data_IF_757764592925
#
_entry.id   IF_757764592925
#
_cell.length_a   1.000
_cell.length_b   1.000
_cell.length_c   1.000
_cell.angle_alpha   90.00
_cell.angle_beta   90.00
_cell.angle_gamma   90.00
#
_symmetry.space_group_name_H-M   'P 1'
#
loop_
_entity.id
_entity.type
_entity.pdbx_description
1 polymer ?
#
# COMPACT_ATOMS: atom_id res chain seq x y z
N UNK A 1 -34.35 -25.71 22.34
CA UNK A 1 -32.93 -25.24 23.06
C UNK A 1 -32.00 -24.35 21.30
N UNK A 2 -32.37 -23.61 21.28
CA UNK A 2 -31.50 -22.79 20.21
C UNK A 2 -30.98 -21.43 20.54
N UNK A 3 -29.41 -21.85 21.17
CA UNK A 3 -28.55 -20.54 21.47
C UNK A 3 -27.12 -20.78 20.82
N UNK A 4 -26.58 -21.16 19.62
CA UNK A 4 -25.42 -21.09 19.30
C UNK A 4 -25.22 -20.73 17.78
N UNK A 5 -26.19 -19.43 17.66
CA UNK A 5 -26.06 -18.67 16.49
C UNK A 5 -25.17 -17.52 16.37
N UNK A 6 -24.17 -17.26 17.35
CA UNK A 6 -23.97 -15.91 17.69
C UNK A 6 -22.30 -15.38 17.76
N UNK A 7 -21.52 -16.51 18.14
CA UNK A 7 -20.38 -16.62 18.75
C UNK A 7 -18.93 -16.43 17.56
N UNK A 8 -19.03 -16.99 16.29
CA UNK A 8 -18.11 -17.09 15.34
C UNK A 8 -18.04 -15.80 14.34
N UNK A 9 -19.16 -14.88 14.18
CA UNK A 9 -19.33 -13.40 13.46
C UNK A 9 -18.59 -12.39 14.22
N UNK A 10 -18.66 -12.32 15.33
CA UNK A 10 -17.78 -11.88 16.08
C UNK A 10 -16.22 -11.01 16.13
N UNK A 11 -15.36 -12.10 15.83
CA UNK A 11 -13.73 -11.77 16.00
C UNK A 11 -13.00 -11.24 14.72
N UNK A 12 -13.75 -10.77 13.68
CA UNK A 12 -13.74 -10.02 12.59
C UNK A 12 -14.51 -8.81 12.50
N UNK A 13 -15.45 -8.85 12.67
CA UNK A 13 -16.12 -7.69 12.41
C UNK A 13 -17.17 -6.72 13.50
N UNK A 14 -16.67 -5.86 13.59
CA UNK A 14 -17.59 -4.69 14.81
C UNK A 14 -18.98 -3.84 13.75
N UNK A 15 -20.10 -4.76 13.73
CA UNK A 15 -20.80 -3.83 12.85
C UNK A 15 -21.06 -2.59 13.33
N UNK A 16 -21.25 -0.99 13.38
CA UNK A 16 -21.49 -0.12 13.96
C UNK A 16 -22.85 -0.09 13.59
N UNK A 17 -23.99 -0.42 14.49
CA UNK A 17 -25.74 -0.55 13.73
C UNK A 17 -26.33 0.69 13.70
N UNK A 18 -25.84 1.04 13.06
CA UNK A 18 -26.17 3.27 13.28
C UNK A 18 -26.57 3.36 11.59
N UNK A 19 -27.36 2.77 10.99
CA UNK A 19 -27.87 3.19 9.36
C UNK A 19 -27.42 4.85 9.33
N UNK A 20 -27.00 5.53 9.91
CA UNK A 20 -27.00 6.99 9.05
C UNK A 20 -25.19 7.28 9.54
N UNK A 21 -24.93 6.44 10.30
CA UNK A 21 -23.38 6.53 10.68
C UNK A 21 -22.35 5.97 9.58
N UNK A 22 -23.06 5.13 9.14
CA UNK A 22 -22.94 4.31 7.96
C UNK A 22 -22.72 4.85 6.68
N UNK A 23 -24.23 5.65 6.29
CA UNK A 23 -24.78 6.21 5.32
C UNK A 23 -23.79 7.77 4.86
N UNK A 24 -23.28 8.34 5.93
CA UNK A 24 -22.35 9.16 5.79
C UNK A 24 -21.20 9.24 5.75
N UNK A 25 -20.42 8.05 6.39
CA UNK A 25 -19.12 7.79 6.07
C UNK A 25 -18.83 6.83 5.08
N UNK A 26 -19.92 6.58 4.30
CA UNK A 26 -20.18 6.27 2.91
C UNK A 26 -19.56 7.36 1.64
N UNK A 27 -20.72 8.30 2.18
CA UNK A 27 -20.66 9.41 1.28
C UNK A 27 -19.37 10.42 1.57
N UNK A 28 -18.96 10.52 2.73
CA UNK A 28 -17.70 10.81 3.06
C UNK A 28 -16.96 10.34 1.85
N UNK A 29 -16.41 8.90 2.07
CA UNK A 29 -15.19 8.30 1.54
C UNK A 29 -15.48 8.40 -0.22
N UNK A 30 -16.62 8.86 -0.71
CA UNK A 30 -16.99 8.77 -2.21
C UNK A 30 -16.59 9.69 -2.63
N UNK A 31 -16.47 11.17 -1.25
CA UNK A 31 -16.39 12.62 -2.07
C UNK A 31 -14.73 12.40 -1.92
N UNK A 32 -14.22 11.77 -1.27
CA UNK A 32 -12.66 11.95 -1.13
C UNK A 32 -12.27 11.30 -1.96
N UNK A 33 -12.66 9.91 -2.67
CA UNK A 33 -12.13 9.56 -3.70
C UNK A 33 -12.01 9.87 -4.64
N UNK A 34 -13.96 10.76 -5.14
CA UNK A 34 -14.18 11.72 -6.43
C UNK A 34 -12.52 12.58 -6.33
N UNK A 35 -12.52 13.44 -5.16
CA UNK A 35 -11.27 14.69 -4.99
C UNK A 35 -9.70 13.88 -5.11
N UNK A 36 -9.80 12.61 -5.15
CA UNK A 36 -8.40 11.72 -5.12
C UNK A 36 -8.29 11.50 -6.81
N UNK A 37 -8.71 11.38 -7.44
CA UNK A 37 -8.88 11.18 -8.95
C UNK A 37 -9.34 12.38 -9.64
N UNK A 38 -9.96 13.11 -9.09
CA UNK A 38 -9.65 14.90 -9.52
C UNK A 38 -8.25 15.45 -9.91
N UNK A 39 -7.71 14.77 -8.48
CA UNK A 39 -6.37 15.42 -8.81
C UNK A 39 -5.48 14.68 -8.81
N UNK A 40 -5.92 13.22 -10.14
CA UNK A 40 -4.61 12.58 -10.28
C UNK A 40 -3.33 12.06 -9.09
N UNK A 41 -4.63 11.45 -8.34
CA UNK A 41 -3.39 10.65 -7.12
C UNK A 41 -3.58 9.20 -7.56
N UNK A 42 -4.20 9.02 -8.07
CA UNK A 42 -4.54 7.30 -8.72
C UNK A 42 -3.05 6.88 -9.61
N UNK A 43 -2.24 7.78 -10.02
CA UNK A 43 -1.46 7.64 -11.05
C UNK A 43 -0.27 7.80 -10.56
N UNK A 44 1.14 7.40 -11.07
CA UNK A 44 2.36 7.76 -10.37
C UNK A 44 2.80 9.13 -10.79
N UNK A 45 3.05 10.16 -10.17
CA UNK A 45 3.44 11.34 -10.47
C UNK A 45 4.09 11.72 -11.69
N UNK A 46 4.22 12.76 -11.98
CA UNK A 46 5.13 13.09 -14.01
C UNK A 46 6.09 13.11 -13.13
N UNK A 47 6.81 12.71 -14.14
CA UNK A 47 8.94 12.35 -13.51
C UNK A 47 9.22 13.62 -14.12
N UNK A 48 9.72 14.14 -13.08
CA UNK A 48 10.28 15.40 -13.12
C UNK A 48 11.45 15.60 -14.66
N UNK A 49 11.69 14.91 -14.98
CA UNK A 49 12.68 14.65 -16.10
C UNK A 49 11.87 14.63 -17.36
N UNK A 50 10.76 14.64 -17.46
CA UNK A 50 9.73 14.44 -18.43
C UNK A 50 9.75 15.89 -18.82
N UNK A 51 10.57 16.69 -19.19
CA UNK A 51 10.26 17.97 -19.92
C UNK A 51 9.11 17.69 -20.78
N UNK A 52 8.29 18.64 -21.02
CA UNK A 52 6.98 18.45 -21.96
C UNK A 52 8.00 19.38 -23.40
N UNK A 53 8.26 18.72 -24.28
CA UNK A 53 8.59 19.28 -25.83
C UNK A 53 7.34 20.18 -26.34
N UNK A 54 7.64 21.58 -25.17
CA UNK A 54 6.84 22.55 -25.83
C UNK A 54 7.14 22.76 -27.40
N UNK A 55 6.86 22.19 -28.22
CA UNK A 55 6.84 22.42 -29.33
C UNK A 55 6.37 23.88 -30.05
N UNK A 56 7.97 24.58 -29.91
CA UNK A 56 8.22 25.64 -29.92
C UNK A 56 8.28 26.22 -31.45
N UNK A 57 7.02 26.32 -31.85
CA UNK A 57 6.21 27.21 -33.03
C UNK A 57 7.09 28.81 -33.24
N UNK A 58 8.02 28.71 -34.09
CA UNK A 58 8.87 29.50 -33.97
C UNK A 58 7.90 30.64 -34.56
N UNK A 59 7.63 31.92 -33.90
CA UNK A 59 7.27 33.10 -34.40
C UNK A 59 8.34 34.10 -34.03
N UNK A 60 9.20 34.91 -34.94
CA UNK A 60 10.33 35.43 -35.28
C UNK A 60 9.70 36.49 -34.42
N UNK A 61 10.40 37.83 -33.48
CA UNK A 61 10.33 39.07 -33.29
C UNK A 61 10.72 39.20 -31.63
N UNK A 62 12.00 39.86 -31.82
CA UNK A 62 12.48 40.74 -30.61
C UNK A 62 12.66 40.65 -29.35
N UNK A 63 13.71 40.64 -28.60
CA UNK A 63 13.94 41.43 -27.47
C UNK A 63 13.31 41.39 -26.26
N UNK A 64 13.30 39.86 -25.46
CA UNK A 64 13.16 40.42 -24.03
C UNK A 64 14.18 39.38 -23.39
N UNK A 65 14.91 39.86 -22.90
CA UNK A 65 16.04 39.47 -21.55
C UNK A 65 15.32 38.98 -20.76
N UNK A 66 14.50 37.53 -20.84
CA UNK A 66 13.93 37.32 -19.31
C UNK A 66 14.87 36.43 -19.10
N UNK A 67 15.48 37.38 -17.89
CA UNK A 67 16.53 36.50 -16.96
C UNK A 67 16.26 35.39 -16.18
N UNK A 68 16.39 34.31 -16.33
CA UNK A 68 16.47 32.91 -15.69
C UNK A 68 16.82 33.66 -14.26
N UNK A 69 15.78 33.47 -13.91
CA UNK A 69 15.51 33.99 -11.88
C UNK A 69 16.25 31.86 -11.58
N UNK A 70 17.01 31.60 -11.94
CA UNK A 70 17.68 31.04 -10.91
C UNK A 70 17.68 30.96 -9.48
N UNK A 71 16.30 30.33 -9.10
CA UNK A 71 16.14 30.01 -7.28
C UNK A 71 16.93 29.54 -6.84
N UNK A 72 17.32 30.47 -5.69
CA UNK A 72 18.51 30.35 -5.17
C UNK A 72 18.91 29.12 -4.06
N UNK A 73 17.70 28.25 -4.42
CA UNK A 73 17.99 26.86 -3.31
C UNK A 73 19.12 25.63 -5.12
N UNK A 74 19.73 25.22 -3.94
CA UNK A 74 20.55 24.41 -4.04
C UNK A 74 19.74 23.15 -5.06
N UNK A 75 20.60 23.10 -5.75
CA UNK A 75 20.12 21.66 -6.89
C UNK A 75 19.23 20.77 -5.58
N UNK A 76 20.20 20.17 -5.12
CA UNK A 76 19.59 18.89 -3.90
C UNK A 76 18.30 19.17 -2.96
N UNK A 77 18.10 20.65 -2.65
CA UNK A 77 17.32 20.78 -1.78
C UNK A 77 15.60 21.10 -2.75
N UNK A 78 15.82 21.28 -4.15
CA UNK A 78 14.60 21.55 -5.24
C UNK A 78 14.42 20.24 -5.30
N UNK A 79 15.63 18.72 -5.92
CA UNK A 79 15.29 17.73 -6.11
C UNK A 79 14.40 16.69 -4.69
N UNK A 80 15.07 17.02 -3.29
CA UNK A 80 14.23 16.68 -2.51
C UNK A 80 12.91 16.76 -2.05
N UNK A 81 12.68 18.41 -2.45
CA UNK A 81 11.26 18.94 -2.41
C UNK A 81 10.49 18.26 -3.25
N UNK A 82 10.47 18.19 -4.71
CA UNK A 82 10.19 17.37 -5.36
C UNK A 82 9.44 15.99 -5.45
N UNK A 83 10.41 15.22 -4.45
CA UNK A 83 10.51 14.09 -3.92
C UNK A 83 9.42 13.70 -3.16
N UNK A 84 9.91 14.61 -2.21
CA UNK A 84 8.91 14.84 -0.87
C UNK A 84 7.26 15.41 -1.43
N UNK A 85 7.40 15.76 -2.47
CA UNK A 85 5.82 16.46 -2.79
C UNK A 85 4.99 14.97 -3.85
N UNK A 86 6.60 14.06 -4.33
CA UNK A 86 5.88 12.91 -4.67
C UNK A 86 5.28 11.80 -3.88
N UNK A 87 6.03 11.82 -2.71
CA UNK A 87 5.80 10.64 -1.86
C UNK A 87 4.67 11.25 -0.88
N UNK A 88 4.58 12.51 -0.12
CA UNK A 88 3.06 13.03 0.17
C UNK A 88 1.92 12.65 -0.74
N UNK A 89 1.94 13.14 -1.89
CA UNK A 89 0.65 12.93 -2.43
C UNK A 89 0.70 10.83 -2.75
N UNK A 90 1.24 10.13 -2.68
CA UNK A 90 1.30 9.27 -3.03
C UNK A 90 0.40 8.32 -1.56
N UNK A 91 1.46 8.62 -0.07
CA UNK A 91 0.79 9.03 1.50
C UNK A 91 -0.60 9.17 1.11
N UNK A 92 -1.07 9.96 0.63
CA UNK A 92 -2.37 10.62 0.90
C UNK A 92 -3.48 9.70 0.25
N UNK A 93 -2.99 9.22 -1.39
CA UNK A 93 -3.98 8.18 -1.59
C UNK A 93 -4.48 7.28 -1.12
N UNK A 94 -2.91 6.88 -0.24
CA UNK A 94 -3.25 5.48 0.51
C UNK A 94 -4.09 5.91 2.06
N UNK A 95 -4.03 6.88 1.98
CA UNK A 95 -4.55 6.97 3.57
C UNK A 95 -5.91 6.94 2.92
N UNK A 96 -6.58 8.04 1.80
CA UNK A 96 -7.81 7.59 1.62
C UNK A 96 -8.33 6.26 1.12
N UNK A 97 -7.25 5.48 0.72
CA UNK A 97 -7.55 3.87 0.69
C UNK A 97 -7.92 3.26 2.01
N UNK A 98 -6.84 3.36 2.68
CA UNK A 98 -7.48 3.10 4.22
C UNK A 98 -8.52 3.38 4.91
N UNK A 99 -9.25 4.78 4.20
CA UNK A 99 -10.26 5.33 5.35
C UNK A 99 -11.54 4.65 4.75
N UNK A 100 -11.56 3.99 3.16
CA UNK A 100 -12.45 3.70 2.07
C UNK A 100 -12.54 1.72 2.48
N UNK A 101 -11.18 1.31 2.93
CA UNK A 101 -11.41 0.01 3.14
C UNK A 101 -12.21 -0.43 4.57
N UNK A 102 -12.17 0.49 5.72
CA UNK A 102 -12.55 0.80 6.81
C UNK A 102 -13.86 0.75 6.66
N UNK A 103 -14.82 1.23 6.16
CA UNK A 103 -16.07 0.87 5.24
C UNK A 103 -16.30 -0.79 5.34
N UNK A 104 -15.20 -1.11 4.57
CA UNK A 104 -15.11 -2.55 4.45
C UNK A 104 -15.13 -3.36 5.89
N UNK A 105 -14.61 -2.67 6.53
CA UNK A 105 -14.45 -3.46 7.88
C UNK A 105 -15.48 -3.02 9.19
N UNK A 106 -16.32 -1.78 9.07
CA UNK A 106 -17.35 -1.06 10.30
C UNK A 106 -18.34 -1.61 9.99
N UNK A 107 -18.71 -1.71 8.66
CA UNK A 107 -20.33 -1.31 7.73
C UNK A 107 -20.60 -2.28 6.97
N UNK A 108 -19.51 -3.63 6.39
CA UNK A 108 -19.85 -4.48 5.49
C UNK A 108 -20.47 -3.43 4.21
N UNK A 109 -19.83 -2.87 3.86
CA UNK A 109 -20.50 -1.75 3.09
C UNK A 109 -19.20 -2.03 1.70
N UNK A 110 -19.31 -1.96 0.74
CA UNK A 110 -18.39 -2.16 -0.66
C UNK A 110 -17.24 -1.26 -0.18
N UNK A 111 -15.94 -1.27 -0.60
CA UNK A 111 -15.18 0.20 -0.31
C UNK A 111 -14.97 1.77 -1.59
N UNK A 112 -15.07 2.47 -1.53
CA UNK A 112 -15.15 3.78 -1.98
C UNK A 112 -14.06 3.41 -3.11
N UNK A 113 -13.27 2.72 -2.91
CA UNK A 113 -11.56 2.42 -3.74
C UNK A 113 -11.60 1.33 -3.98
N UNK A 114 -11.63 0.44 -4.88
CA UNK A 114 -10.82 -0.77 -4.70
C UNK A 114 -9.34 -1.60 -4.87
N UNK A 115 -9.07 -2.49 -4.39
CA UNK A 115 -7.41 -2.70 -4.59
C UNK A 115 -6.77 -2.76 -6.19
N UNK A 116 -7.77 -2.77 -7.47
CA UNK A 116 -7.95 -2.74 -8.77
C UNK A 116 -7.35 -1.17 -9.41
N UNK A 117 -8.30 -0.73 -8.19
CA UNK A 117 -8.14 1.13 -9.37
C UNK A 117 -6.45 1.08 -8.76
N UNK A 118 -6.13 0.99 -7.67
CA UNK A 118 -4.75 1.61 -7.61
C UNK A 118 -3.45 1.31 -8.29
N UNK A 119 -3.00 2.08 -8.73
CA UNK A 119 -1.73 1.56 -9.80
C UNK A 119 -0.17 2.18 -9.23
N UNK A 120 -0.18 2.85 -8.04
CA UNK A 120 0.48 3.54 -7.30
C UNK A 120 1.84 2.57 -6.59
N UNK A 121 3.10 2.91 -6.04
CA UNK A 121 3.80 1.73 -5.81
C UNK A 121 3.40 2.22 -4.23
N UNK A 122 4.38 1.16 -3.28
CA UNK A 122 4.56 1.50 -2.21
C UNK A 122 4.77 2.29 -1.33
N UNK A 123 4.89 2.84 -0.31
CA UNK A 123 5.06 4.22 0.42
C UNK A 123 6.48 4.23 0.44
N UNK A 124 7.60 4.59 0.80
CA UNK A 124 9.30 4.32 0.89
C UNK A 124 9.50 4.07 2.53
N UNK A 125 10.26 3.85 2.86
CA UNK A 125 10.06 4.04 4.62
C UNK A 125 10.51 4.85 5.86
N UNK A 126 9.65 5.00 6.81
CA UNK A 126 9.22 6.48 7.66
C UNK A 126 10.53 6.85 8.22
N UNK A 127 11.80 6.66 7.88
CA UNK A 127 12.75 7.01 7.81
C UNK A 127 13.12 8.18 7.05
N UNK A 128 13.25 7.83 5.51
CA UNK A 128 13.26 8.44 4.67
C UNK A 128 12.31 9.74 4.45
N UNK A 129 11.03 9.56 5.03
CA UNK A 129 9.89 10.54 4.68
C UNK A 129 10.14 11.31 5.88
N UNK A 130 10.61 11.02 7.08
CA UNK A 130 10.94 11.75 8.09
C UNK A 130 12.01 12.68 8.11
N UNK A 131 12.96 12.54 7.24
CA UNK A 131 14.26 13.20 7.18
C UNK A 131 13.08 14.85 6.52
N UNK A 132 14.09 15.84 7.32
CA UNK A 132 13.16 17.12 7.65
C UNK A 132 14.04 18.63 6.51
N UNK A 133 15.21 17.87 6.11
CA UNK A 133 15.54 18.68 5.24
C UNK A 133 16.86 17.89 4.26
N UNK A 134 16.75 18.03 3.07
CA UNK A 134 17.59 17.66 1.79
C UNK A 134 19.12 16.99 2.37
N UNK A 135 19.92 17.58 3.41
CA UNK A 135 21.06 17.38 4.48
C UNK A 135 20.90 15.89 4.74
N UNK A 136 20.05 15.45 5.90
CA UNK A 136 19.51 14.32 6.36
C UNK A 136 18.72 13.74 5.25
N UNK A 137 18.58 13.67 4.28
CA UNK A 137 17.91 12.71 3.25
C UNK A 137 18.65 12.21 2.51
N UNK A 138 19.77 12.80 1.56
CA UNK A 138 21.17 12.33 1.08
C UNK A 138 21.96 11.63 1.82
N UNK A 139 22.09 12.32 3.17
CA UNK A 139 22.82 11.39 4.31
C UNK A 139 22.36 10.02 4.38
N UNK A 140 20.90 9.56 4.06
CA UNK A 140 20.67 7.75 4.16
C UNK A 140 20.80 7.49 2.19
N UNK A 141 21.48 8.69 1.58
CA UNK A 141 21.62 7.53 0.17
C UNK A 141 20.27 8.44 -0.52
N UNK A 142 19.52 9.26 -0.17
CA UNK A 142 18.29 9.72 -0.92
C UNK A 142 17.50 9.34 -2.20
N UNK A 143 17.45 9.87 -3.11
CA UNK A 143 15.86 9.07 -3.74
C UNK A 143 16.13 7.71 -4.36
N UNK A 144 17.01 7.67 -4.36
CA UNK A 144 17.65 5.74 -5.09
C UNK A 144 18.05 5.03 -3.40
N UNK A 145 17.92 5.42 -2.49
CA UNK A 145 18.01 4.67 -1.31
C UNK A 145 16.66 4.55 -0.59
N UNK A 146 16.00 5.39 -1.00
CA UNK A 146 14.62 5.74 -0.82
C UNK A 146 13.84 4.68 -1.72
N UNK A 147 13.92 4.23 -2.99
CA UNK A 147 13.38 3.82 -3.59
C UNK A 147 14.17 2.00 -3.50
N UNK A 148 15.33 1.49 -3.04
CA UNK A 148 15.74 0.60 -3.00
C UNK A 148 14.22 -0.53 -2.60
N UNK A 149 13.76 -0.57 -2.10
CA UNK A 149 12.45 -1.31 -1.48
C UNK A 149 11.20 -0.96 -2.70
N UNK A 150 11.14 -0.52 -3.43
CA UNK A 150 9.88 0.01 -3.84
C UNK A 150 9.19 -1.01 -5.20
N UNK A 151 7.91 -1.22 -4.44
CA UNK A 151 7.18 -2.00 -5.35
C UNK A 151 5.86 -1.42 -5.71
N UNK A 152 4.77 -2.36 -6.68
CA UNK A 152 4.05 -1.49 -6.91
C UNK A 152 2.47 -2.33 -6.05
N UNK A 153 1.47 -1.59 -5.67
CA UNK A 153 0.99 -2.32 -4.93
C UNK A 153 0.54 -3.35 -5.21
N UNK A 154 0.41 -3.12 -6.29
CA UNK A 154 -0.51 -4.59 -7.42
C UNK A 154 0.75 -5.94 -6.75
N UNK A 155 1.88 -5.71 -7.42
CA UNK A 155 2.92 -6.92 -7.28
C UNK A 155 3.15 -6.92 -5.46
N UNK A 156 3.53 -6.29 -4.57
CA UNK A 156 3.05 -6.51 -3.49
C UNK A 156 1.82 -7.36 -2.66
N UNK A 157 0.53 -7.20 -3.46
CA UNK A 157 -0.23 -7.80 -2.65
C UNK A 157 -0.44 -9.05 -3.67
N UNK A 158 -0.16 -9.59 -4.18
CA UNK A 158 -0.09 -10.85 -5.34
C UNK A 158 0.86 -11.60 -4.82
N UNK A 159 2.17 -11.16 -4.16
CA UNK A 159 3.13 -12.00 -3.50
C UNK A 159 2.98 -12.65 -1.91
N UNK A 160 1.82 -11.52 -1.48
CA UNK A 160 1.40 -11.49 -0.25
C UNK A 160 0.35 -12.78 -0.26
N UNK A 161 -0.69 -12.90 -1.53
CA UNK A 161 -1.79 -13.59 -1.40
C UNK A 161 -1.14 -14.85 -2.09
N UNK A 162 0.14 -15.00 -2.79
CA UNK A 162 1.02 -16.01 -3.24
C UNK A 162 1.61 -16.77 -2.16
N UNK A 163 2.03 -16.17 -0.62
CA UNK A 163 2.51 -16.65 0.26
C UNK A 163 2.01 -18.25 0.76
N UNK A 164 0.51 -18.79 0.74
CA UNK A 164 -0.24 -19.72 1.23
C UNK A 164 0.27 -20.87 0.05
N UNK A 165 0.87 -20.76 -1.20
CA UNK A 165 1.23 -21.34 -2.32
C UNK A 165 2.86 -21.86 -1.79
N UNK A 166 3.43 -21.05 -1.14
CA UNK A 166 4.70 -21.44 -1.26
C UNK A 166 4.87 -22.89 -0.46
N UNK A 167 4.80 -23.77 -0.79
CA UNK A 167 5.31 -24.91 -0.08
C UNK A 167 5.99 -24.84 1.10
N UNK A 168 5.53 -24.94 2.49
CA UNK A 168 6.01 -25.00 3.98
C UNK A 168 6.71 -25.70 3.44
N UNK A 169 8.36 -25.60 3.14
CA UNK A 169 9.60 -27.00 2.99
C UNK A 169 9.26 -27.01 4.97
N UNK A 170 8.67 -28.25 5.50
CA UNK A 170 8.87 -29.04 6.75
C UNK A 170 10.03 -28.21 7.41
N UNK A 171 9.28 -27.87 8.57
CA UNK A 171 9.46 -27.95 9.89
C UNK A 171 9.90 -29.49 10.28
N UNK A 172 10.05 -30.25 10.03
CA UNK A 172 10.56 -31.42 9.92
C UNK A 172 12.17 -31.77 10.14
N UNK A 173 12.30 -32.48 11.64
CA UNK A 173 13.42 -32.81 12.29
C UNK A 173 14.62 -33.89 11.49
N UNK A 174 15.71 -33.17 11.35
CA UNK A 174 16.78 -33.96 11.04
C UNK A 174 18.13 -33.26 11.43
N UNK A 175 18.18 -33.52 12.55
CA UNK A 175 19.71 -33.78 13.19
C UNK A 175 20.78 -34.06 12.38
N UNK A 176 21.35 -32.81 11.96
CA UNK A 176 22.64 -33.73 10.81
C UNK A 176 23.98 -32.48 11.15
N UNK A 177 24.72 -33.24 12.48
CA UNK A 177 26.18 -33.05 12.70
C UNK A 177 26.49 -32.91 11.71
N UNK A 178 27.08 -31.25 10.98
CA UNK A 178 28.42 -30.98 9.81
C UNK A 178 28.13 -29.69 9.17
N UNK A 179 29.43 -28.96 9.65
CA UNK A 179 30.24 -28.41 9.27
C UNK A 179 29.41 -26.57 8.54
N UNK A 180 29.65 -25.26 9.36
CA UNK A 180 29.65 -24.41 9.07
C UNK A 180 29.31 -23.53 7.29
N UNK A 181 28.02 -22.82 6.46
CA UNK A 181 28.00 -22.17 6.05
C UNK A 181 26.78 -21.00 6.17
N UNK A 182 27.00 -20.36 6.16
CA UNK A 182 26.38 -18.66 5.99
C UNK A 182 24.75 -18.96 6.97
N UNK A 183 24.42 -18.08 7.56
CA UNK A 183 23.58 -17.60 7.96
C UNK A 183 22.32 -16.39 7.39
N UNK A 184 22.50 -16.90 6.13
CA UNK A 184 22.27 -16.38 4.89
C UNK A 184 20.86 -17.08 4.00
N UNK A 185 20.32 -18.22 4.70
CA UNK A 185 18.77 -18.54 4.30
C UNK A 185 17.60 -18.07 4.62
N UNK A 186 17.56 -16.90 4.96
CA UNK A 186 16.58 -15.83 5.08
C UNK A 186 15.53 -16.45 4.28
N UNK A 187 14.25 -16.44 3.82
CA UNK A 187 14.02 -16.36 2.32
C UNK A 187 13.10 -15.43 1.08
N UNK A 188 14.82 -15.01 0.76
CA UNK A 188 14.98 -14.33 -0.29
C UNK A 188 13.98 -13.36 -0.96
N UNK A 189 12.51 -13.87 -0.73
CA UNK A 189 11.06 -13.23 -1.35
C UNK A 189 10.22 -13.20 -0.18
N UNK A 190 10.99 -12.76 1.07
CA UNK A 190 10.32 -11.79 1.94
C UNK A 190 9.85 -10.24 1.70
N UNK A 191 8.33 -10.16 1.31
CA UNK A 191 8.35 -8.47 1.20
C UNK A 191 8.61 -7.98 2.79
N UNK A 192 9.42 -6.74 2.40
CA UNK A 192 9.89 -5.83 3.12
C UNK A 192 9.22 -4.34 2.76
N UNK A 193 7.86 -4.46 2.98
CA UNK A 193 7.17 -3.04 2.66
C UNK A 193 7.35 -2.16 4.14
N UNK A 194 7.27 -0.91 4.16
CA UNK A 194 7.60 0.33 5.07
C UNK A 194 5.86 -0.38 6.32
N UNK A 195 6.13 0.19 7.51
CA UNK A 195 5.18 0.21 8.25
C UNK A 195 4.22 0.57 8.25
N UNK A 196 4.15 1.69 7.15
CA UNK A 196 3.08 2.11 6.86
C UNK A 196 2.44 1.45 5.28
N UNK A 197 3.23 0.74 4.69
CA UNK A 197 2.70 -0.37 3.87
C UNK A 197 2.38 -1.50 4.37
N UNK A 198 3.19 -1.96 5.14
CA UNK A 198 2.21 -2.85 5.85
C UNK A 198 0.52 -2.67 6.60
N UNK A 199 0.56 -1.58 7.11
CA UNK A 199 -1.12 -1.16 7.49
C UNK A 199 -1.81 -1.34 5.64
N UNK A 200 -1.30 -0.69 5.21
CA UNK A 200 -1.80 -0.46 3.87
C UNK A 200 -2.28 -2.20 3.20
N UNK A 201 -1.73 -2.87 2.97
CA UNK A 201 -1.46 -4.42 2.64
C UNK A 201 -2.85 -5.28 3.55
N UNK A 202 -2.58 -5.07 4.95
CA UNK A 202 -3.84 -5.22 5.92
C UNK A 202 -4.84 -4.93 5.50
N UNK A 203 -5.19 -3.28 4.98
CA UNK A 203 -6.50 -3.20 4.36
C UNK A 203 -6.77 -3.56 3.03
N UNK A 204 -5.67 -3.89 1.94
CA UNK A 204 -5.65 -4.50 0.97
C UNK A 204 -6.52 -6.39 1.11
N UNK A 205 -6.24 -7.13 2.17
CA UNK A 205 -6.31 -8.12 2.52
C UNK A 205 -8.00 -8.24 2.87
N UNK A 206 -8.37 -6.86 3.79
CA UNK A 206 -9.76 -6.78 4.06
C UNK A 206 -10.69 -6.52 3.04
N UNK A 207 -10.33 -5.51 2.10
CA UNK A 207 -10.93 -5.64 0.61
C UNK A 207 -11.01 -6.78 -0.24
N UNK A 208 -9.68 -7.79 0.24
CA UNK A 208 -9.90 -8.70 -1.14
C UNK A 208 -10.71 -9.90 -0.31
N UNK A 209 -10.92 -10.42 0.89
CA UNK A 209 -11.81 -11.55 1.63
C UNK A 209 -12.93 -10.82 1.34
N UNK A 210 -13.25 -9.44 1.76
CA UNK A 210 -14.58 -8.89 1.08
C UNK A 210 -15.27 -9.12 0.18
N UNK A 211 -14.41 -8.67 -0.99
CA UNK A 211 -14.64 -9.24 -2.75
C UNK A 211 -14.82 -10.43 -2.77
N UNK A 212 -13.92 -11.45 -2.39
CA UNK A 212 -14.17 -12.99 -2.71
C UNK A 212 -15.32 -13.34 -2.23
N UNK A 213 -15.83 -13.36 -0.73
CA UNK A 213 -17.57 -13.39 -0.24
C UNK A 213 -18.34 -13.02 -0.84
N UNK A 214 -18.20 -11.48 -1.34
CA UNK A 214 -19.27 -10.79 -2.92
C UNK A 214 -19.70 -11.43 -3.78
N UNK A 215 -18.08 -12.06 -4.91
CA UNK A 215 -18.55 -12.98 -6.00
C UNK A 215 -19.20 -14.33 -5.75
N UNK A 216 -19.51 -14.80 -4.31
CA UNK A 216 -19.88 -16.23 -4.16
C UNK A 216 -21.17 -15.76 -3.93
N UNK A 217 -21.92 -14.46 -4.72
CA UNK A 217 -23.50 -14.35 -4.12
C UNK A 217 -24.20 -14.78 -4.60
N UNK A 218 -23.96 -15.82 -5.49
CA UNK A 218 -24.85 -17.07 -6.38
C UNK A 218 -25.00 -18.44 -5.27
N UNK A 219 -24.25 -18.39 -4.21
CA UNK A 219 -24.34 -19.34 -3.30
C UNK A 219 -24.44 -19.32 -1.97
N UNK A 220 -24.76 -19.94 -0.86
CA UNK A 220 -24.83 -19.28 0.42
C UNK A 220 -22.91 -19.73 0.97
N UNK A 221 -22.07 -18.56 1.40
CA UNK A 221 -21.27 -19.12 1.63
C UNK A 221 -20.99 -19.69 3.04
N UNK A 222 -20.40 -20.86 3.08
CA UNK A 222 -20.82 -22.10 3.86
C UNK A 222 -19.25 -21.76 4.94
N UNK A 223 -19.16 -22.53 6.00
CA UNK A 223 -18.02 -22.34 7.09
C UNK A 223 -17.06 -23.13 6.67
N UNK A 224 -17.34 -24.23 5.21
CA UNK A 224 -15.95 -24.28 4.72
C UNK A 224 -15.29 -24.03 3.49
N UNK A 225 -15.95 -22.77 3.24
CA UNK A 225 -15.82 -21.57 2.25
C UNK A 225 -14.86 -20.58 3.38
N UNK A 226 -15.55 -20.40 4.43
CA UNK A 226 -14.64 -19.81 5.27
C UNK A 226 -13.59 -20.15 6.01
N UNK A 227 -13.35 -21.64 5.96
CA UNK A 227 -11.98 -21.92 6.56
C UNK A 227 -10.92 -22.48 5.21
N UNK A 228 -11.00 -22.48 4.37
CA UNK A 228 -10.59 -22.50 3.05
C UNK A 228 -10.11 -20.89 3.12
N UNK A 229 -10.67 -19.65 2.99
CA UNK A 229 -10.42 -18.81 2.90
C UNK A 229 -9.42 -17.95 4.42
N UNK A 230 -9.40 -18.46 5.15
CA UNK A 230 -8.91 -18.67 6.60
C UNK A 230 -7.17 -19.17 6.27
N UNK A 231 -7.46 -20.17 5.83
CA UNK A 231 -6.15 -21.28 5.63
C UNK A 231 -5.33 -20.57 4.13
N UNK A 232 -6.12 -19.78 3.51
CA UNK A 232 -5.31 -19.15 2.32
C UNK A 232 -4.72 -17.81 2.41
N UNK A 233 -5.09 -17.26 3.77
CA UNK A 233 -5.03 -16.12 4.27
C UNK A 233 -3.91 -16.08 5.25
N UNK A 234 -4.34 -16.99 6.18
CA UNK A 234 -3.16 -16.78 7.12
C UNK A 234 -1.81 -17.03 6.94
N UNK A 235 -0.93 -17.63 5.89
CA UNK A 235 0.22 -17.21 5.63
C UNK A 235 0.92 -15.98 5.38
N UNK A 236 -0.55 -15.38 4.87
CA UNK A 236 -0.36 -13.78 4.32
C UNK A 236 0.22 -13.03 5.67
N UNK A 237 -0.87 -13.07 6.72
CA UNK A 237 -0.42 -12.03 7.63
C UNK A 237 0.72 -12.83 8.76
N UNK A 238 0.80 -13.99 8.92
CA UNK A 238 2.23 -14.56 9.38
C UNK A 238 3.17 -13.87 8.74
N UNK A 239 3.68 -13.88 7.51
CA UNK A 239 4.36 -13.27 6.55
C UNK A 239 4.80 -11.78 6.81
N UNK A 240 3.65 -10.79 7.03
CA UNK A 240 3.23 -9.61 7.35
C UNK A 240 4.13 -9.33 8.60
N UNK A 241 3.61 -10.26 9.74
CA UNK A 241 3.68 -10.24 11.18
C UNK A 241 5.12 -10.04 11.82
N UNK A 242 5.86 -10.99 10.29
CA UNK A 242 7.75 -11.07 10.81
C UNK A 242 8.29 -10.09 10.44
N UNK A 243 7.46 -9.77 9.08
CA UNK A 243 8.46 -8.50 8.29
C UNK A 243 8.10 -7.42 9.50
N UNK A 244 7.62 -7.07 10.07
CA UNK A 244 6.77 -6.03 10.93
C UNK A 244 7.94 -6.39 12.52
N UNK A 245 8.31 -7.38 12.84
CA UNK A 245 9.17 -7.78 13.95
C UNK A 245 10.42 -7.67 13.30
N UNK A 246 10.80 -7.87 12.25
CA UNK A 246 12.20 -7.46 12.25
C UNK A 246 12.70 -6.34 11.72
N UNK A 247 12.10 -4.79 11.75
CA UNK A 247 12.49 -3.95 11.51
C UNK A 247 12.44 -3.38 12.95
N UNK A 248 14.52 -2.71 13.15
CA UNK A 248 14.40 -2.13 14.22
C UNK A 248 13.88 -1.09 14.54
#
# INVERSE_FOLDING_TARGET
MACTGYAVEHHLWFNCGDKVARDNSFIHCATLVSLAKAADLMKPPPSPNGLPQQEVQMTNGDHVMNGHIKSEIPDDQQEWLNWKVAEERKRTLYAIFILSSMLVSAYNHAPALTNSEIESDLPCDEEFWAAENANSFYAMGGSASADCTKTTFKAALSELLQASNRPQYQQGQTQSFGNGHNAQDLPQNLLKPSAFGCLILINALHNYIWETRQRHTNKAWTNEDTEKMHHHIEPAFESLAVSMATKP
#
